data_IF_111928643647
#
_entry.id   IF_111928643647
#
_cell.length_a   1.000
_cell.length_b   1.000
_cell.length_c   1.000
_cell.angle_alpha   90.00
_cell.angle_beta   90.00
_cell.angle_gamma   90.00
#
_symmetry.space_group_name_H-M   'P 1'
#
loop_
_entity.id
_entity.type
_entity.pdbx_description
1 polymer ?
#
# COMPACT_ATOMS: atom_id res chain seq x y z
N UNK A 1 -4.48 20.34 31.60
CA UNK A 1 -5.74 21.26 31.35
C UNK A 1 -5.40 22.34 29.99
N UNK A 2 -4.22 22.54 29.48
CA UNK A 2 -3.43 23.54 28.55
C UNK A 2 -3.42 22.76 27.05
N UNK A 3 -3.31 21.72 26.82
CA UNK A 3 -2.68 21.13 25.85
C UNK A 3 -4.25 20.85 25.12
N UNK A 4 -5.54 20.58 25.42
CA UNK A 4 -6.85 20.57 24.84
C UNK A 4 -7.12 21.75 23.62
N UNK A 5 -6.70 23.19 23.89
CA UNK A 5 -6.85 24.30 22.76
C UNK A 5 -5.99 24.28 21.87
N UNK A 6 -4.68 24.00 22.07
CA UNK A 6 -4.01 23.99 20.66
C UNK A 6 -4.07 22.87 19.69
N UNK A 7 -4.54 21.94 20.43
CA UNK A 7 -4.97 20.56 19.60
C UNK A 7 -6.73 20.91 18.51
N UNK A 8 -7.48 21.34 19.20
CA UNK A 8 -8.37 21.81 18.06
C UNK A 8 -8.30 23.09 17.06
N UNK A 9 -7.49 23.82 17.22
CA UNK A 9 -7.00 25.26 15.90
C UNK A 9 -5.89 24.06 14.93
N UNK A 10 -5.89 23.24 15.21
CA UNK A 10 -4.80 21.90 13.91
C UNK A 10 -6.04 21.44 13.17
N UNK A 11 -6.74 21.08 13.92
CA UNK A 11 -7.89 20.05 13.27
C UNK A 11 -8.71 20.63 12.26
N UNK A 12 -9.45 21.94 12.81
CA UNK A 12 -10.08 23.06 11.54
C UNK A 12 -9.68 23.30 10.48
N UNK A 13 -7.66 23.49 10.57
CA UNK A 13 -7.43 24.10 9.31
C UNK A 13 -6.96 22.82 8.60
N UNK A 14 -6.74 21.56 8.76
CA UNK A 14 -6.68 20.49 8.01
C UNK A 14 -7.33 20.28 7.47
N UNK A 15 -8.77 19.78 7.73
CA UNK A 15 -10.05 20.01 7.33
C UNK A 15 -10.84 20.76 6.16
N UNK A 16 -10.29 22.29 6.66
CA UNK A 16 -10.54 23.28 6.04
C UNK A 16 -9.92 23.70 4.88
N UNK A 17 -8.71 23.08 4.52
CA UNK A 17 -7.56 23.29 3.61
C UNK A 17 -8.11 22.80 2.43
N UNK A 18 -8.38 23.20 1.25
CA UNK A 18 -9.11 22.59 0.27
C UNK A 18 -8.15 21.61 -0.49
N UNK A 19 -6.87 21.82 0.04
CA UNK A 19 -5.82 20.41 -0.60
C UNK A 19 -5.14 19.04 0.03
N UNK A 20 -6.31 18.67 1.31
CA UNK A 20 -6.37 17.34 1.42
C UNK A 20 -7.25 17.04 0.79
N UNK A 21 -7.47 16.72 -0.59
CA UNK A 21 -8.05 16.29 -1.70
C UNK A 21 -8.25 14.73 -1.81
N UNK A 22 -7.30 14.13 -1.21
CA UNK A 22 -6.63 12.13 -1.53
C UNK A 22 -7.24 11.57 -0.25
N UNK A 23 -8.18 10.27 -0.04
CA UNK A 23 -9.24 9.64 1.19
C UNK A 23 -7.78 8.91 1.47
N UNK A 24 -6.23 8.96 0.84
CA UNK A 24 -4.83 8.70 1.75
C UNK A 24 -4.42 9.30 2.69
N UNK A 25 -4.58 10.05 2.67
CA UNK A 25 -4.44 11.42 4.04
C UNK A 25 -5.15 11.10 5.13
N UNK A 26 -6.82 11.12 4.94
CA UNK A 26 -7.73 10.45 5.81
C UNK A 26 -7.59 9.53 6.45
N UNK A 27 -7.03 8.79 5.39
CA UNK A 27 -6.78 7.52 5.98
C UNK A 27 -5.66 7.38 6.79
N UNK A 28 -4.63 7.44 6.65
CA UNK A 28 -3.24 8.01 7.78
C UNK A 28 -3.50 8.69 9.01
N UNK A 29 -4.59 9.13 8.98
CA UNK A 29 -4.83 10.37 10.20
C UNK A 29 -5.67 9.49 10.53
N UNK A 30 -6.78 8.89 10.32
CA UNK A 30 -7.92 7.38 11.09
C UNK A 30 -6.79 6.32 11.76
N UNK A 31 -5.85 6.36 10.62
CA UNK A 31 -4.81 5.12 11.65
C UNK A 31 -3.94 5.38 12.57
N UNK A 32 -3.68 7.16 13.02
CA UNK A 32 -2.79 7.55 13.88
C UNK A 32 -4.42 7.32 15.64
N UNK A 33 -5.55 7.21 14.92
CA UNK A 33 -6.50 7.50 16.17
C UNK A 33 -6.99 5.68 16.34
N UNK A 34 -7.16 5.05 15.52
CA UNK A 34 -7.78 3.27 15.46
C UNK A 34 -7.13 2.49 15.73
N UNK A 35 -6.12 2.74 16.38
CA UNK A 35 -5.26 1.81 17.20
C UNK A 35 -4.94 1.97 18.42
N UNK A 36 -5.50 1.26 19.21
CA UNK A 36 -5.46 0.29 20.70
C UNK A 36 -3.78 -0.11 21.07
N UNK A 37 -3.18 -0.37 20.31
CA UNK A 37 -1.95 -0.95 19.91
C UNK A 37 -0.21 0.16 20.41
N UNK A 38 -0.09 0.34 21.49
CA UNK A 38 0.94 1.42 21.58
C UNK A 38 2.04 0.67 21.13
N UNK A 39 2.53 1.75 20.32
CA UNK A 39 4.02 1.67 19.80
C UNK A 39 5.13 1.81 20.30
N UNK A 40 5.57 1.09 20.01
CA UNK A 40 7.34 1.69 20.85
C UNK A 40 7.80 3.06 21.02
N UNK A 41 7.62 4.00 20.01
CA UNK A 41 7.76 5.35 19.99
C UNK A 41 6.97 6.12 21.39
N UNK A 42 5.52 5.64 20.91
CA UNK A 42 4.15 6.22 21.96
C UNK A 42 4.93 6.15 23.52
N UNK A 43 5.14 4.48 23.81
CA UNK A 43 5.42 3.99 25.08
C UNK A 43 7.19 4.89 25.35
N UNK A 44 7.88 5.08 24.53
CA UNK A 44 9.15 5.95 24.96
C UNK A 44 8.40 7.00 24.97
N UNK A 45 7.78 7.74 24.55
CA UNK A 45 7.34 9.77 24.94
C UNK A 45 6.47 9.37 26.35
N UNK A 46 5.97 8.37 26.44
CA UNK A 46 4.75 8.04 28.16
C UNK A 46 6.24 8.00 29.09
N UNK A 47 7.55 7.60 28.84
CA UNK A 47 8.65 7.75 29.92
C UNK A 47 9.43 9.16 29.87
N UNK A 48 8.79 9.76 28.90
CA UNK A 48 9.51 11.37 29.10
C UNK A 48 10.67 11.69 28.34
N UNK A 49 11.01 11.05 27.48
CA UNK A 49 12.13 10.67 26.19
C UNK A 49 11.96 11.58 25.34
N UNK A 50 11.41 12.17 24.66
CA UNK A 50 10.34 12.95 23.69
C UNK A 50 11.70 14.21 23.54
N UNK A 51 11.64 14.98 24.57
CA UNK A 51 12.82 16.51 24.43
C UNK A 51 13.92 16.10 24.41
N UNK A 52 14.62 14.64 24.76
CA UNK A 52 16.14 14.43 24.99
C UNK A 52 16.44 13.90 23.08
N UNK A 53 15.13 13.20 23.01
CA UNK A 53 15.33 12.95 21.14
C UNK A 53 15.09 13.92 20.26
N UNK A 54 14.42 14.61 20.62
CA UNK A 54 14.70 16.00 19.82
C UNK A 54 15.68 16.61 19.24
N UNK A 55 16.05 16.95 20.55
CA UNK A 55 17.33 17.48 21.32
C UNK A 55 18.26 17.24 20.45
N UNK A 56 18.65 15.34 20.69
CA UNK A 56 19.49 14.91 19.69
C UNK A 56 19.50 14.98 18.35
N UNK A 57 18.46 14.75 17.62
CA UNK A 57 18.26 15.28 16.34
C UNK A 57 18.66 16.66 16.25
N UNK A 58 18.84 17.76 16.74
CA UNK A 58 18.82 19.01 16.61
C UNK A 58 20.54 19.25 17.00
N UNK A 59 21.20 18.66 17.21
CA UNK A 59 22.30 18.18 17.26
C UNK A 59 23.08 18.31 18.82
N UNK A 60 22.14 18.57 20.04
CA UNK A 60 22.74 18.84 21.23
C UNK A 60 22.89 17.54 22.11
N UNK A 61 23.83 17.75 22.80
CA UNK A 61 24.59 16.75 23.54
C UNK A 61 23.98 16.29 24.95
N UNK A 62 23.15 15.05 25.47
CA UNK A 62 22.57 14.69 26.47
C UNK A 62 23.40 13.30 26.92
N UNK A 63 23.73 13.35 28.29
CA UNK A 63 24.37 12.34 29.08
C UNK A 63 23.05 11.48 29.29
N UNK A 64 23.14 10.36 28.74
CA UNK A 64 22.41 9.02 28.77
C UNK A 64 21.68 8.31 29.92
N UNK A 65 23.59 8.36 30.87
CA UNK A 65 23.55 8.13 32.29
C UNK A 65 22.60 8.52 32.77
N UNK A 66 22.42 9.71 33.11
CA UNK A 66 21.62 10.61 33.81
C UNK A 66 20.10 9.83 33.55
N UNK A 67 19.33 9.47 32.66
CA UNK A 67 18.66 9.34 32.69
C UNK A 67 17.71 7.92 32.88
N UNK A 68 19.08 7.11 33.66
CA UNK A 68 18.59 5.77 33.99
C UNK A 68 18.18 6.12 35.74
N UNK A 69 16.91 5.09 35.63
CA UNK A 69 16.20 5.07 37.02
C UNK A 69 15.61 6.60 37.35
N UNK A 70 15.47 7.58 36.07
CA UNK A 70 14.70 8.61 36.01
C UNK A 70 13.24 8.18 36.20
N UNK A 71 13.03 7.39 35.75
CA UNK A 71 11.32 6.63 36.05
C UNK A 71 11.72 4.72 36.44
N UNK A 72 10.39 4.19 36.22
CA UNK A 72 10.67 2.95 37.10
C UNK A 72 10.40 1.75 35.96
N UNK A 73 10.71 2.43 34.65
CA UNK A 73 10.58 1.52 33.14
C UNK A 73 11.93 1.94 32.69
N UNK A 74 13.07 2.67 33.31
CA UNK A 74 14.29 2.75 32.68
C UNK A 74 15.62 2.31 33.41
N UNK A 75 15.39 1.26 33.44
CA UNK A 75 16.09 0.41 34.36
C UNK A 75 17.72 0.62 34.60
N UNK A 76 18.16 0.17 33.05
CA UNK A 76 19.41 0.51 32.97
C UNK A 76 19.53 1.63 31.41
N UNK A 77 21.04 1.58 31.20
CA UNK A 77 21.38 2.07 29.91
C UNK A 77 21.09 1.97 28.85
N UNK A 78 20.87 0.33 28.38
CA UNK A 78 20.60 -0.25 27.17
C UNK A 78 19.10 -0.03 27.04
N UNK A 79 18.17 0.13 28.23
CA UNK A 79 16.86 0.44 27.65
C UNK A 79 16.79 1.86 27.00
N UNK A 80 17.21 2.58 28.06
CA UNK A 80 17.32 4.57 27.47
C UNK A 80 17.49 4.59 26.30
N UNK A 81 18.71 3.53 25.55
CA UNK A 81 19.10 3.74 24.52
C UNK A 81 17.74 3.29 23.22
N UNK A 82 17.75 1.98 23.75
CA UNK A 82 17.04 1.61 23.17
C UNK A 82 15.47 2.01 22.86
N UNK A 83 14.91 2.93 23.49
CA UNK A 83 13.80 4.06 23.72
C UNK A 83 13.91 5.15 22.93
N UNK A 84 15.15 5.86 23.16
CA UNK A 84 15.51 7.00 22.44
C UNK A 84 15.27 6.54 21.05
N UNK A 85 16.62 5.61 20.46
CA UNK A 85 16.61 4.96 19.49
C UNK A 85 15.17 4.95 18.73
N UNK A 86 14.49 4.19 19.05
CA UNK A 86 12.52 4.29 18.30
C UNK A 86 11.96 5.58 18.30
N UNK A 87 12.26 6.05 19.24
CA UNK A 87 12.09 7.54 19.25
C UNK A 87 12.47 8.38 18.20
N UNK A 88 14.05 8.23 17.85
CA UNK A 88 14.37 9.23 16.59
C UNK A 88 13.75 8.92 15.40
N UNK A 89 13.83 7.17 15.35
CA UNK A 89 13.11 6.64 13.92
C UNK A 89 11.65 7.05 13.83
N UNK A 90 10.78 7.43 14.74
CA UNK A 90 9.54 7.56 14.45
C UNK A 90 9.85 8.99 14.71
N UNK A 91 10.24 9.85 15.15
CA UNK A 91 11.03 11.52 14.53
C UNK A 91 11.10 11.69 13.58
N UNK A 92 12.19 10.91 13.08
CA UNK A 92 12.94 11.30 11.69
C UNK A 92 11.64 10.63 10.50
N UNK A 93 10.85 9.93 10.64
CA UNK A 93 9.85 9.80 9.60
C UNK A 93 8.50 10.70 9.53
N UNK A 94 8.40 11.21 10.58
CA UNK A 94 7.50 12.19 11.12
C UNK A 94 7.92 13.64 10.17
N UNK A 95 8.99 13.92 9.98
CA UNK A 95 9.92 15.12 9.55
C UNK A 95 9.21 15.09 8.29
N UNK A 96 8.45 16.45 7.94
CA UNK A 96 8.10 17.05 6.83
C UNK A 96 9.28 16.73 5.25
N UNK A 97 10.33 17.04 5.64
CA UNK A 97 11.29 16.63 4.25
C UNK A 97 11.36 15.22 4.37
N UNK A 98 11.02 14.65 4.93
CA UNK A 98 10.68 12.73 4.73
C UNK A 98 9.36 12.74 4.22
N UNK A 99 8.20 13.14 4.42
CA UNK A 99 7.37 13.13 3.77
C UNK A 99 7.32 13.59 2.16
N UNK A 100 7.72 14.96 2.08
CA UNK A 100 7.94 15.25 0.89
C UNK A 100 9.03 14.21 0.24
N UNK A 101 9.85 13.82 0.28
CA UNK A 101 10.37 13.09 -0.60
C UNK A 101 9.94 11.68 -0.39
N UNK A 102 9.09 11.06 0.19
CA UNK A 102 8.67 9.71 0.12
C UNK A 102 7.48 10.27 -1.14
N UNK A 103 6.62 11.54 -0.80
CA UNK A 103 5.74 11.84 -2.15
C UNK A 103 6.63 12.22 -3.18
N UNK A 104 7.98 12.60 -3.35
CA UNK A 104 8.72 12.90 -4.68
C UNK A 104 9.00 11.16 -5.55
N UNK A 105 9.68 10.62 -4.52
CA UNK A 105 9.77 9.33 -5.05
C UNK A 105 8.67 8.38 -5.16
N UNK A 106 7.54 8.58 -5.11
CA UNK A 106 6.54 7.80 -5.31
C UNK A 106 5.74 8.42 -6.71
N UNK A 107 5.63 9.99 -6.90
CA UNK A 107 5.49 10.61 -7.41
C UNK A 107 6.75 10.27 -9.25
N UNK A 108 7.62 9.06 -8.85
CA UNK A 108 8.54 9.16 -9.69
C UNK A 108 9.67 10.16 -10.65
N UNK A 109 9.59 11.22 -9.53
CA UNK A 109 9.93 12.79 -9.70
C UNK A 109 11.68 12.56 -9.83
N UNK A 110 11.74 11.20 -9.17
CA UNK A 110 13.53 10.99 -8.44
C UNK A 110 14.14 10.03 -9.44
N UNK A 111 15.42 9.89 -9.34
CA UNK A 111 15.90 9.15 -10.46
C UNK A 111 16.12 7.68 -9.40
N UNK A 112 15.63 7.46 -8.40
CA UNK A 112 15.26 5.83 -8.20
C UNK A 112 14.88 5.10 -9.09
N UNK A 113 15.50 4.05 -8.80
CA UNK A 113 15.21 2.68 -9.75
C UNK A 113 14.18 2.10 -8.99
N UNK A 114 12.72 2.15 -9.68
CA UNK A 114 11.72 1.28 -8.83
C UNK A 114 11.35 0.13 -9.68
N UNK A 115 11.31 -1.08 -8.98
CA UNK A 115 10.73 -2.25 -10.10
C UNK A 115 9.95 -3.00 -9.42
N UNK A 116 8.78 -3.33 -9.94
CA UNK A 116 7.56 -4.21 -9.39
C UNK A 116 8.22 -5.67 -9.08
N UNK A 117 8.01 -6.54 -8.23
CA UNK A 117 8.67 -7.94 -8.17
C UNK A 117 7.47 -8.49 -7.92
N UNK A 118 6.90 -9.66 -8.41
CA UNK A 118 5.79 -10.79 -7.73
C UNK A 118 6.53 -11.96 -8.00
N UNK A 119 6.05 -12.87 -7.57
CA UNK A 119 6.25 -14.12 -7.30
C UNK A 119 4.85 -15.12 -6.11
N UNK A 120 5.74 -16.49 -6.33
CA UNK A 120 4.31 -16.89 -5.74
C UNK A 120 4.30 -16.58 -3.78
N UNK A 121 3.38 -17.00 -3.55
CA UNK A 121 2.85 -16.33 -1.89
C UNK A 121 3.64 -17.47 -1.28
N UNK A 122 3.76 -17.30 -0.14
CA UNK A 122 4.19 -18.31 0.61
C UNK A 122 3.11 -19.80 1.06
N UNK A 123 2.08 -19.36 0.86
CA UNK A 123 1.27 -20.51 0.80
C UNK A 123 0.88 -21.42 -0.24
N UNK A 124 0.91 -20.55 -1.16
CA UNK A 124 1.19 -21.01 -2.83
C UNK A 124 2.59 -22.01 -2.81
N UNK A 125 3.42 -21.93 -2.64
CA UNK A 125 4.64 -23.25 -2.16
C UNK A 125 4.37 -23.73 -1.54
N UNK A 126 3.73 -24.23 -1.08
CA UNK A 126 3.10 -25.65 0.29
C UNK A 126 2.30 -26.03 -0.60
N UNK A 127 1.53 -25.66 -1.64
CA UNK A 127 0.53 -26.56 -2.47
C UNK A 127 1.06 -27.59 -3.09
N UNK A 128 0.24 -28.99 -3.27
CA UNK A 128 0.34 -29.82 -3.89
C UNK A 128 -0.13 -30.54 -5.43
N UNK A 129 -0.11 -30.92 -5.65
CA UNK A 129 -0.87 -32.12 -6.72
C UNK A 129 -2.43 -32.28 -6.24
N UNK A 130 -2.23 -32.87 -5.09
CA UNK A 130 -3.70 -33.44 -4.34
C UNK A 130 -4.78 -31.57 -4.12
N UNK A 131 -4.47 -30.93 -3.37
CA UNK A 131 -5.07 -29.57 -3.51
C UNK A 131 -5.40 -29.23 -4.49
N UNK A 132 -6.85 -29.03 -4.27
CA UNK A 132 -7.76 -28.10 -4.82
C UNK A 132 -7.25 -26.54 -5.46
N UNK A 133 -6.63 -26.09 -5.14
CA UNK A 133 -5.96 -24.64 -5.13
C UNK A 133 -4.98 -24.99 -6.37
N UNK A 134 -4.32 -26.14 -6.27
CA UNK A 134 -2.49 -26.19 -6.75
C UNK A 134 -3.01 -25.80 -8.62
N UNK A 135 -4.18 -25.81 -8.59
CA UNK A 135 -4.50 -25.90 -10.41
C UNK A 135 -4.27 -24.44 -10.74
N UNK A 136 -5.00 -23.30 -9.59
CA UNK A 136 -5.37 -21.78 -9.43
C UNK A 136 -4.01 -21.29 -9.81
N UNK A 137 -2.76 -21.98 -9.30
CA UNK A 137 -0.82 -21.82 -10.13
C UNK A 137 -1.29 -21.35 -11.84
N UNK A 138 -1.67 -21.65 -12.51
CA UNK A 138 -1.66 -22.38 -13.78
C UNK A 138 -2.03 -21.21 -14.12
N UNK A 139 -3.04 -20.39 -13.51
CA UNK A 139 -3.78 -19.27 -13.93
C UNK A 139 -2.91 -17.89 -13.80
N UNK A 140 -2.09 -18.16 -13.47
CA UNK A 140 -1.25 -16.64 -12.77
C UNK A 140 0.42 -16.77 -13.15
N UNK A 141 0.83 -17.89 -14.17
CA UNK A 141 2.23 -18.64 -14.13
C UNK A 141 3.18 -17.82 -14.98
N UNK A 142 2.56 -16.72 -15.97
CA UNK A 142 3.17 -15.23 -16.38
C UNK A 142 3.92 -14.13 -15.32
N UNK A 143 3.17 -14.44 -13.89
CA UNK A 143 3.55 -13.58 -12.92
C UNK A 143 4.36 -14.08 -11.50
N UNK A 144 4.68 -15.35 -11.44
CA UNK A 144 5.50 -16.67 -10.67
C UNK A 144 7.10 -15.72 -10.29
N UNK A 145 7.59 -15.44 -11.28
CA UNK A 145 9.03 -14.66 -11.45
C UNK A 145 9.06 -13.16 -12.32
N UNK A 146 7.53 -12.67 -12.03
CA UNK A 146 7.84 -10.94 -12.81
C UNK A 146 8.43 -9.63 -12.47
N UNK A 147 9.59 -9.57 -12.97
CA UNK A 147 10.09 -8.02 -12.49
C UNK A 147 9.80 -7.08 -13.95
N UNK A 148 9.19 -6.10 -13.54
CA UNK A 148 9.20 -4.67 -14.41
C UNK A 148 9.33 -3.12 -13.45
N UNK A 149 9.84 -2.58 -14.38
CA UNK A 149 9.87 -1.13 -13.80
C UNK A 149 8.72 -0.55 -13.63
N UNK A 150 8.69 -0.05 -12.56
CA UNK A 150 7.04 0.64 -12.00
C UNK A 150 6.22 1.24 -13.19
N UNK A 151 7.35 2.65 -13.72
CA UNK A 151 7.19 3.51 -15.00
C UNK A 151 6.69 2.92 -15.89
N UNK A 152 6.66 1.31 -16.65
CA UNK A 152 6.49 0.56 -17.30
C UNK A 152 5.25 -0.47 -17.43
N UNK A 153 4.97 -0.87 -15.85
CA UNK A 153 4.00 -1.65 -15.85
C UNK A 153 2.59 -1.34 -16.21
N UNK A 154 1.90 -2.35 -17.07
CA UNK A 154 0.73 -2.14 -17.75
C UNK A 154 -0.33 -2.08 -16.72
N UNK A 155 -1.34 -1.77 -16.78
CA UNK A 155 -2.52 -2.07 -15.83
C UNK A 155 -3.53 -3.01 -15.50
N UNK A 156 -3.28 -4.02 -17.16
CA UNK A 156 -3.80 -5.49 -16.94
C UNK A 156 -2.52 -5.87 -16.12
N UNK A 157 -1.80 -5.93 -15.78
CA UNK A 157 -0.88 -6.86 -15.14
C UNK A 157 -0.81 -6.09 -13.53
N UNK A 158 -1.40 -5.24 -13.27
CA UNK A 158 -1.26 -5.02 -12.11
C UNK A 158 -2.83 -5.50 -11.27
N UNK A 159 -3.34 -5.67 -11.65
CA UNK A 159 -4.92 -6.17 -11.96
C UNK A 159 -4.66 -7.88 -11.43
N UNK A 160 -3.61 -8.00 -12.52
CA UNK A 160 -3.65 -9.70 -12.76
C UNK A 160 -2.83 -10.33 -11.39
N UNK A 161 -1.51 -9.18 -11.03
CA UNK A 161 -1.11 -9.73 -10.03
C UNK A 161 -2.15 -9.05 -8.33
N UNK A 162 -2.77 -8.59 -8.63
CA UNK A 162 -3.60 -8.20 -7.56
C UNK A 162 -4.59 -9.12 -6.86
N UNK A 163 -5.23 -9.26 -8.48
CA UNK A 163 -6.06 -10.89 -7.95
C UNK A 163 -5.49 -12.26 -7.86
N UNK A 164 -4.36 -12.28 -7.92
CA UNK A 164 -3.62 -13.31 -7.53
C UNK A 164 -3.24 -13.57 -6.41
N UNK A 165 -2.94 -12.16 -5.61
CA UNK A 165 -2.50 -12.37 -4.69
C UNK A 165 -4.10 -12.10 -3.33
N UNK A 166 -5.03 -11.50 -4.14
CA UNK A 166 -6.47 -11.80 -3.60
C UNK A 166 -6.83 -13.67 -3.11
N UNK A 167 -6.36 -14.09 -4.41
CA UNK A 167 -6.67 -16.08 -4.11
C UNK A 167 -5.37 -16.57 -3.72
N UNK A 168 -4.57 -15.84 -2.70
CA UNK A 168 -3.51 -16.21 -1.61
C UNK A 168 -2.58 -17.39 -2.80
N UNK A 169 -2.47 -16.82 -4.01
CA UNK A 169 -1.59 -17.59 -5.13
C UNK A 169 -0.03 -16.69 -5.54
N UNK A 170 -0.27 -15.56 -5.13
CA UNK A 170 0.82 -14.59 -5.70
C UNK A 170 1.19 -13.77 -4.17
N UNK A 171 2.28 -13.09 -3.93
CA UNK A 171 2.33 -11.91 -3.31
C UNK A 171 3.55 -11.26 -4.83
N UNK A 172 3.17 -9.84 -4.54
CA UNK A 172 4.03 -8.90 -4.79
C UNK A 172 4.20 -7.54 -4.18
N UNK A 173 5.44 -7.01 -4.65
CA UNK A 173 6.09 -5.43 -3.72
C UNK A 173 6.57 -4.72 -4.81
N UNK A 174 7.00 -3.68 -4.18
CA UNK A 174 7.82 -2.87 -4.91
C UNK A 174 9.17 -2.60 -4.26
N UNK A 175 9.98 -3.21 -5.28
CA UNK A 175 11.08 -3.42 -4.30
C UNK A 175 12.10 -1.89 -5.19
N UNK A 176 12.36 -1.05 -3.93
CA UNK A 176 13.19 0.46 -3.79
C UNK A 176 14.55 0.14 -3.77
N UNK A 177 14.76 0.63 -4.72
CA UNK A 177 16.12 -0.01 -4.84
C UNK A 177 17.33 1.56 -4.86
N UNK A 178 18.35 1.43 -3.74
CA UNK A 178 19.86 2.26 -3.42
C UNK A 178 18.54 3.66 -2.78
N UNK A 179 17.71 3.62 -2.11
CA UNK A 179 17.04 4.92 -1.73
C UNK A 179 17.81 5.60 -0.39
N UNK A 180 18.41 4.73 0.23
CA UNK A 180 19.11 5.07 1.44
C UNK A 180 19.48 6.57 2.05
N UNK A 181 19.95 6.92 1.09
CA UNK A 181 20.72 7.99 0.55
C UNK A 181 19.67 9.42 0.34
N UNK A 182 18.63 9.05 -0.36
CA UNK A 182 17.80 9.93 -0.16
C UNK A 182 16.68 10.40 1.36
N UNK A 183 17.22 9.67 2.29
CA UNK A 183 16.54 10.20 3.43
C UNK A 183 17.25 11.12 3.95
N UNK A 184 16.23 12.52 4.05
CA UNK A 184 16.76 13.57 4.82
C UNK A 184 17.06 13.24 6.24
N UNK A 185 17.25 12.41 6.52
CA UNK A 185 18.26 12.02 7.72
C UNK A 185 19.50 11.66 8.18
N UNK A 186 20.01 11.80 6.37
CA UNK A 186 21.57 12.20 6.37
C UNK A 186 22.36 13.41 6.15
N UNK A 187 21.01 14.20 6.08
CA UNK A 187 21.60 15.64 6.52
C UNK A 187 21.74 16.28 7.55
N UNK A 188 21.19 15.46 8.80
CA UNK A 188 21.17 15.97 10.16
C UNK A 188 22.10 16.20 10.54
N UNK A 189 22.80 17.09 11.30
CA UNK A 189 24.21 17.52 12.53
C UNK A 189 24.01 16.76 13.59
N UNK A 190 24.21 15.83 14.18
CA UNK A 190 24.89 15.23 15.23
C UNK A 190 25.95 15.12 16.00
N UNK A 191 26.01 15.45 17.12
CA UNK A 191 26.81 15.27 18.01
C UNK A 191 27.97 14.11 18.01
N UNK A 192 29.08 14.47 17.82
CA UNK A 192 30.33 12.62 18.05
C UNK A 192 29.68 11.87 18.73
N UNK A 193 29.62 12.49 19.98
CA UNK A 193 28.87 10.84 21.53
C UNK A 193 27.70 10.23 20.70
N UNK A 194 26.88 10.69 20.20
CA UNK A 194 25.55 10.48 19.60
C UNK A 194 25.39 9.57 18.43
N UNK A 195 26.31 9.72 17.54
CA UNK A 195 26.48 9.04 16.30
C UNK A 195 25.70 7.62 15.95
N UNK A 196 26.57 6.99 16.88
CA UNK A 196 26.61 5.34 17.11
C UNK A 196 25.33 5.19 17.07
N UNK A 197 24.08 6.07 18.30
CA UNK A 197 23.21 5.94 18.33
C UNK A 197 21.89 5.88 17.29
N UNK A 198 22.33 7.19 16.55
CA UNK A 198 21.18 8.03 15.73
C UNK A 198 21.86 6.92 14.07
N UNK A 199 23.19 6.36 13.84
CA UNK A 199 22.93 5.42 12.62
C UNK A 199 22.15 4.12 13.18
N UNK A 200 22.09 4.00 14.25
CA UNK A 200 21.40 2.92 14.55
C UNK A 200 19.65 3.41 13.92
N UNK A 201 19.34 4.10 14.87
CA UNK A 201 17.97 4.97 14.49
C UNK A 201 17.85 5.31 13.20
N UNK A 202 18.55 5.54 12.03
CA UNK A 202 18.10 6.05 11.04
C UNK A 202 17.96 4.86 10.18
N UNK A 203 18.86 3.84 10.71
CA UNK A 203 19.08 2.29 9.53
C UNK A 203 17.59 1.87 10.20
N UNK A 204 16.95 2.01 11.30
CA UNK A 204 15.38 1.31 11.94
C UNK A 204 14.54 2.18 11.19
N UNK A 205 14.60 3.38 11.04
CA UNK A 205 13.51 4.81 10.61
C UNK A 205 13.61 4.44 9.13
N UNK A 206 14.65 3.62 8.37
CA UNK A 206 14.56 3.28 6.73
C UNK A 206 13.90 2.33 6.31
N UNK A 207 14.15 1.11 7.62
CA UNK A 207 13.83 -0.43 7.28
C UNK A 207 11.98 -0.55 7.70
N UNK A 208 11.80 0.76 9.04
CA UNK A 208 10.21 0.26 9.63
C UNK A 208 9.67 0.86 9.20
N UNK A 209 9.81 2.42 8.59
CA UNK A 209 9.01 3.23 8.04
C UNK A 209 9.30 3.75 7.31
N UNK A 210 10.18 4.29 6.11
CA UNK A 210 10.77 5.31 5.29
C UNK A 210 10.55 4.43 3.67
N UNK A 211 11.20 3.27 3.51
CA UNK A 211 11.03 1.85 2.26
C UNK A 211 9.60 1.60 2.68
N UNK A 212 9.54 1.16 3.85
CA UNK A 212 7.40 0.33 3.84
C UNK A 212 6.69 1.67 3.19
N UNK A 213 6.68 2.87 3.45
CA UNK A 213 5.79 4.18 3.18
C UNK A 213 5.89 4.00 1.93
N UNK A 214 7.33 4.28 1.41
CA UNK A 214 7.18 4.20 -0.24
C UNK A 214 6.46 3.40 -0.76
N UNK A 215 6.75 2.11 -0.48
CA UNK A 215 6.35 1.16 -1.06
C UNK A 215 4.70 0.62 -1.06
N UNK A 216 4.08 1.23 0.17
CA UNK A 216 2.69 1.72 0.00
C UNK A 216 2.26 2.34 -0.66
N UNK A 217 2.65 3.73 -0.49
CA UNK A 217 2.42 5.06 -1.55
C UNK A 217 2.45 4.50 -2.65
N UNK A 218 3.11 4.12 -3.75
CA UNK A 218 3.18 3.05 -4.95
C UNK A 218 2.28 2.54 -5.29
N UNK A 219 2.42 1.57 -4.46
CA UNK A 219 1.56 0.61 -4.70
C UNK A 219 -0.16 0.51 -4.61
N UNK A 220 -0.23 1.24 -3.70
CA UNK A 220 -1.57 1.71 -3.56
C UNK A 220 -2.15 2.99 -4.86
N UNK A 221 -1.14 4.08 -5.18
CA UNK A 221 -1.25 4.82 -6.66
C UNK A 221 -0.74 3.74 -7.90
N UNK A 222 -0.74 2.80 -8.10
CA UNK A 222 -0.69 2.00 -9.14
C UNK A 222 -1.97 0.77 -9.22
N UNK A 223 -2.44 0.43 -8.06
CA UNK A 223 -3.42 -0.11 -7.94
C UNK A 223 -4.64 0.89 -8.12
N UNK A 224 -5.08 2.10 -7.78
CA UNK A 224 -5.79 3.31 -8.22
C UNK A 224 -6.24 3.55 -9.85
N UNK A 225 -4.85 3.85 -10.12
CA UNK A 225 -4.84 3.96 -11.64
C UNK A 225 -5.01 2.96 -12.51
N UNK A 226 -4.73 1.50 -11.80
CA UNK A 226 -5.73 0.71 -12.70
C UNK A 226 -7.04 0.15 -12.77
N UNK A 227 -7.76 0.08 -11.75
CA UNK A 227 -9.18 0.03 -11.76
C UNK A 227 -9.42 0.91 -11.99
N UNK A 228 -9.02 2.26 -12.18
CA UNK A 228 -9.90 3.84 -12.98
C UNK A 228 -9.74 3.09 -14.32
N UNK A 229 -8.47 2.96 -14.92
CA UNK A 229 -8.12 2.51 -16.38
C UNK A 229 -9.34 1.34 -16.57
N UNK A 230 -9.42 0.44 -15.96
CA UNK A 230 -10.18 -1.08 -16.21
C UNK A 230 -11.78 -0.32 -16.23
N UNK A 231 -12.35 0.09 -15.14
CA UNK A 231 -13.90 0.60 -15.12
C UNK A 231 -13.98 1.72 -16.47
N UNK A 232 -13.34 2.61 -17.12
CA UNK A 232 -12.95 3.08 -18.02
C UNK A 232 -13.14 2.50 -19.00
N UNK A 233 -12.64 1.83 -19.70
CA UNK A 233 -12.45 0.74 -20.49
C UNK A 233 -13.99 -0.27 -20.62
N UNK A 234 -14.25 -0.76 -19.24
CA UNK A 234 -15.24 -1.50 -19.32
C UNK A 234 -16.66 -0.56 -19.39
N UNK A 235 -16.74 0.91 -19.10
CA UNK A 235 -17.83 1.68 -19.67
C UNK A 235 -17.88 1.56 -20.69
N UNK A 236 -16.24 1.86 -21.85
CA UNK A 236 -16.40 1.75 -23.29
C UNK A 236 -17.01 0.80 -23.89
N UNK A 237 -16.47 -0.35 -23.43
CA UNK A 237 -16.99 -1.62 -24.18
C UNK A 237 -18.34 -2.01 -23.91
N UNK A 238 -19.47 -1.95 -22.82
CA UNK A 238 -20.61 -1.51 -22.82
C UNK A 238 -21.14 -0.31 -23.44
N UNK A 239 -20.73 0.78 -23.55
CA UNK A 239 -21.53 1.63 -24.49
C UNK A 239 -21.35 1.26 -26.32
N UNK A 240 -20.35 0.57 -26.62
CA UNK A 240 -20.38 0.12 -28.15
C UNK A 240 -21.47 -1.33 -28.11
N UNK A 241 -21.88 -2.02 -27.07
CA UNK A 241 -22.72 -2.66 -26.67
C UNK A 241 -23.85 -2.43 -27.40
N UNK A 242 -24.39 -1.25 -26.71
CA UNK A 242 -25.45 -0.50 -26.62
C UNK A 242 -25.94 0.37 -27.97
N UNK A 243 -24.76 0.75 -28.44
CA UNK A 243 -24.69 1.38 -29.67
C UNK A 243 -24.68 -0.08 -31.46
N UNK A 244 -24.95 -1.20 -30.94
CA UNK A 244 -25.36 -2.14 -32.25
C UNK A 244 -26.63 -1.49 -32.03
N UNK A 245 -26.54 -1.67 -33.85
CA UNK A 245 -27.72 -1.88 -34.63
C UNK A 245 -28.77 -2.72 -34.09
N UNK A 246 -29.77 -2.77 -33.65
CA UNK A 246 -30.91 -3.64 -33.20
C UNK A 246 -31.36 -4.22 -34.59
N UNK A 247 -31.50 -5.47 -34.44
CA UNK A 247 -32.55 -6.64 -35.72
C UNK A 247 -34.13 -6.36 -35.71
N UNK A 248 -34.11 -5.29 -36.69
CA UNK A 248 -36.15 -4.87 -36.34
C UNK A 248 -36.77 -6.15 -37.10
N UNK A 249 -37.97 -6.04 -37.12
CA UNK A 249 -39.11 -6.96 -37.74
C UNK A 249 -38.49 -8.39 -38.42
N UNK A 250 -37.47 -9.02 -37.80
CA UNK A 250 -37.13 -10.17 -38.42
C UNK A 250 -37.24 -11.19 -37.13
N UNK A 251 -37.70 -12.78 -37.20
CA UNK A 251 -37.73 -14.04 -37.07
C UNK A 251 -36.49 -14.13 -36.54
N UNK A 252 -35.79 -14.20 -34.79
CA UNK A 252 -34.78 -14.51 -34.53
C UNK A 252 -34.67 -15.73 -33.87
N UNK A 253 -33.50 -16.40 -34.16
CA UNK A 253 -33.13 -18.09 -33.02
C UNK A 253 -32.05 -17.36 -31.86
N UNK A 254 -32.30 -17.12 -31.12
CA UNK A 254 -31.15 -17.31 -29.60
C UNK A 254 -30.89 -18.26 -29.38
N UNK A 255 -29.44 -18.32 -30.00
CA UNK A 255 -28.63 -19.76 -29.27
C UNK A 255 -27.72 -18.66 -27.88
N UNK A 256 -27.90 -20.30 -26.71
CA UNK A 256 -27.15 -19.86 -25.76
C UNK A 256 -26.07 -21.35 -25.67
N UNK A 257 -24.89 -20.69 -26.42
CA UNK A 257 -24.16 -22.53 -25.94
C UNK A 257 -23.52 -22.82 -24.63
N UNK A 258 -23.92 -24.10 -24.45
CA UNK A 258 -23.51 -24.67 -23.13
C UNK A 258 -22.66 -25.86 -23.76
N UNK A 259 -21.64 -25.89 -22.50
CA UNK A 259 -21.42 -27.42 -23.10
C UNK A 259 -21.40 -28.45 -23.32
N UNK A 260 -22.71 -28.58 -22.58
CA UNK A 260 -23.39 -30.35 -22.70
C UNK A 260 -25.15 -30.25 -23.26
N UNK A 261 -25.81 -28.91 -23.63
CA UNK A 261 -26.08 -28.89 -23.73
C UNK A 261 -26.46 -27.24 -24.25
N UNK A 262 -27.29 -26.71 -25.35
CA UNK A 262 -27.83 -25.49 -25.97
C UNK A 262 -29.15 -25.49 -26.32
N UNK A 263 -29.51 -24.12 -25.03
CA UNK A 263 -30.83 -23.49 -25.06
C UNK A 263 -30.71 -23.00 -26.38
N UNK A 264 -32.29 -22.81 -26.89
CA UNK A 264 -32.60 -21.89 -28.10
C UNK A 264 -33.59 -21.32 -27.83
N UNK A 265 -34.08 -20.31 -28.03
CA UNK A 265 -35.32 -19.83 -27.75
C UNK A 265 -35.73 -18.59 -29.51
N UNK A 266 -37.36 -18.95 -29.80
CA UNK A 266 -37.81 -18.50 -30.84
C UNK A 266 -38.40 -17.17 -31.02
N UNK A 267 -37.89 -16.01 -31.64
CA UNK A 267 -38.33 -14.68 -30.78
C UNK A 267 -39.02 -14.54 -32.38
N UNK A 268 -40.75 -13.88 -32.20
CA UNK A 268 -41.41 -13.21 -33.19
C UNK A 268 -41.40 -12.07 -33.91
N UNK A 269 -41.47 -11.57 -34.91
CA UNK A 269 -41.41 -9.84 -35.38
C UNK A 269 -42.29 -9.37 -33.59
N UNK A 270 -42.94 -9.55 -33.32
CA UNK A 270 -43.70 -8.87 -32.42
C UNK A 270 -43.70 -9.40 -30.76
N UNK A 271 -42.06 -9.94 -30.40
CA UNK A 271 -41.88 -9.74 -29.33
C UNK A 271 -42.29 -10.95 -28.44
N UNK A 272 -43.78 -12.02 -29.31
CA UNK A 272 -43.70 -12.97 -28.26
C UNK A 272 -42.64 -14.10 -28.72
N UNK A 273 -42.04 -14.37 -27.09
CA UNK A 273 -41.08 -15.52 -26.91
C UNK A 273 -41.79 -16.94 -26.83
N UNK A 274 -41.15 -18.27 -27.92
CA UNK A 274 -41.73 -19.43 -27.45
C UNK A 274 -40.07 -20.00 -27.18
N UNK A 275 -39.83 -20.44 -25.98
CA UNK A 275 -38.95 -21.37 -25.44
C UNK A 275 -38.99 -22.43 -25.85
N UNK A 276 -37.90 -23.28 -26.11
CA UNK A 276 -37.86 -24.76 -26.56
C UNK A 276 -36.19 -24.96 -26.06
N UNK A 277 -36.94 -26.36 -25.19
CA UNK A 277 -35.47 -26.88 -24.56
C UNK A 277 -34.78 -28.03 -25.32
N UNK A 278 -34.02 -27.73 -26.42
CA UNK A 278 -33.18 -28.81 -27.48
C UNK A 278 -32.10 -29.38 -26.10
N UNK A 279 -32.59 -30.80 -26.08
CA UNK A 279 -31.15 -31.50 -25.67
C UNK A 279 -31.21 -32.27 -27.10
N UNK A 280 -29.83 -31.70 -27.78
CA UNK A 280 -29.03 -32.70 -28.98
C UNK A 280 -28.81 -33.69 -28.05
N UNK A 281 -29.19 -34.69 -28.19
CA UNK A 281 -28.73 -36.57 -27.92
C UNK A 281 -27.39 -36.74 -29.05
N UNK A 282 -26.73 -37.48 -28.46
CA UNK A 282 -25.48 -38.15 -29.55
C UNK A 282 -25.62 -38.65 -30.26
#
# INVERSE_FOLDING_TARGET
MAEKWLLDYTLEDAIVDEHAREPADITEITQLYSSTRKTKATVAREMGLEEVAQGMLSGKTFNLSQLVGSRKELNNLETVEINIRNLMADLMNRMPETLDTVKAIAGMETKVHLSVQCGLSNKAKKWTLSDSSYRLISNFNDYVDFKKDVRRIENYQILAMQRGEECDVLTWKIDVACTEKEHPGHGLRIAPSHRDLFQAALKDSLSRFFIPKIQRTIRRSLISRAEEAAISYFALNLRHLFWREGVNSAFVIALDPGFSACKAAFLAPTVQINCIHCRFGK
#
